data_IF_979365105404
#
_entry.id   IF_979365105404
#
_cell.length_a   1.000
_cell.length_b   1.000
_cell.length_c   1.000
_cell.angle_alpha   90.00
_cell.angle_beta   90.00
_cell.angle_gamma   90.00
#
_symmetry.space_group_name_H-M   'P 1'
#
loop_
_entity.id
_entity.type
_entity.pdbx_description
1 polymer ?
#
# COMPACT_ATOMS: atom_id res chain seq x y z
N UNK A 1 41.53 9.46 21.43
CA UNK A 1 41.74 10.02 22.40
C UNK A 1 40.93 8.52 23.53
N UNK A 2 41.57 8.00 24.32
CA UNK A 2 41.00 7.39 25.48
C UNK A 2 39.86 7.44 26.01
N UNK A 3 38.77 7.08 25.89
CA UNK A 3 37.34 7.18 26.99
C UNK A 3 37.98 7.76 28.07
N UNK A 4 36.89 8.56 28.66
CA UNK A 4 37.56 8.88 29.98
C UNK A 4 36.54 7.69 31.15
N UNK A 5 37.87 7.55 32.20
CA UNK A 5 37.32 6.62 32.73
C UNK A 5 35.91 6.04 33.27
N UNK A 6 35.31 7.48 33.42
CA UNK A 6 33.98 7.55 34.52
C UNK A 6 33.05 7.44 33.50
N UNK A 7 32.63 7.31 32.38
CA UNK A 7 31.59 6.72 31.46
C UNK A 7 31.51 5.29 31.30
N UNK A 8 32.87 4.78 30.60
CA UNK A 8 32.68 3.54 30.64
C UNK A 8 32.88 2.68 31.63
N UNK A 9 32.92 3.21 33.41
CA UNK A 9 32.56 2.65 34.61
C UNK A 9 31.01 2.36 35.18
N UNK A 10 30.61 3.40 34.51
CA UNK A 10 28.98 4.16 34.78
C UNK A 10 28.13 2.62 33.46
N UNK A 11 28.48 2.30 32.59
CA UNK A 11 27.91 1.64 31.91
C UNK A 11 28.29 0.14 32.25
N UNK A 12 29.25 -0.22 32.52
CA UNK A 12 30.49 -1.68 33.32
C UNK A 12 28.91 -1.77 34.89
N UNK A 13 28.76 -1.30 35.59
CA UNK A 13 27.78 -1.58 36.49
C UNK A 13 26.18 -1.94 36.16
N UNK A 14 25.79 -1.48 34.93
CA UNK A 14 24.48 -1.98 34.23
C UNK A 14 24.47 -2.96 34.06
N UNK A 15 25.33 -3.96 33.76
CA UNK A 15 25.85 -5.04 32.82
C UNK A 15 26.18 -5.69 33.91
N UNK A 16 24.96 -6.91 33.85
CA UNK A 16 24.60 -7.93 34.83
C UNK A 16 26.10 -9.17 35.09
N UNK A 17 26.54 -9.40 33.82
CA UNK A 17 28.08 -10.18 33.34
C UNK A 17 29.31 -9.73 33.97
N UNK A 18 29.53 -8.08 33.99
CA UNK A 18 30.99 -7.54 34.11
C UNK A 18 30.94 -7.25 36.10
N UNK A 19 32.29 -7.52 36.32
CA UNK A 19 32.49 -6.85 37.54
C UNK A 19 33.35 -6.41 37.66
N UNK A 20 33.94 -5.05 38.34
CA UNK A 20 35.35 -4.44 38.57
C UNK A 20 35.91 -4.93 39.66
N UNK A 21 37.27 -5.60 39.74
CA UNK A 21 37.89 -5.69 40.70
C UNK A 21 39.32 -5.12 40.43
N UNK A 22 40.09 -4.64 41.17
CA UNK A 22 40.99 -3.76 40.85
C UNK A 22 41.61 -3.34 39.89
N UNK A 23 40.91 -2.89 39.18
CA UNK A 23 40.45 -1.85 38.15
C UNK A 23 40.78 -2.42 36.94
N UNK A 24 40.36 -3.63 37.04
CA UNK A 24 40.37 -4.41 35.83
C UNK A 24 38.33 -4.93 35.79
N UNK A 25 37.70 -5.13 34.59
CA UNK A 25 37.44 -5.48 34.26
C UNK A 25 36.81 -6.84 33.60
N UNK A 26 36.06 -7.50 34.96
CA UNK A 26 36.02 -9.22 34.91
C UNK A 26 35.04 -9.68 33.97
N UNK A 27 34.72 -10.54 32.66
CA UNK A 27 33.16 -10.74 32.17
C UNK A 27 33.20 -11.94 33.18
N UNK A 28 32.23 -12.33 33.24
CA UNK A 28 31.56 -13.48 33.81
C UNK A 28 31.19 -14.35 32.17
N UNK A 29 31.69 -15.45 32.39
CA UNK A 29 31.54 -16.55 31.21
C UNK A 29 29.47 -16.86 31.26
N UNK A 30 28.63 -17.04 32.02
CA UNK A 30 26.97 -16.37 32.22
C UNK A 30 26.69 -15.45 32.41
N UNK A 31 25.40 -15.22 31.36
CA UNK A 31 24.35 -14.04 31.07
C UNK A 31 22.91 -14.51 30.75
N UNK A 32 21.99 -13.44 31.04
CA UNK A 32 20.59 -13.95 30.50
C UNK A 32 20.81 -13.17 29.11
N UNK A 33 20.13 -14.24 27.79
CA UNK A 33 19.73 -14.21 26.84
C UNK A 33 18.56 -14.45 26.27
N UNK A 34 17.51 -13.38 25.63
CA UNK A 34 16.28 -14.17 25.87
C UNK A 34 15.27 -14.94 26.64
N UNK A 35 15.84 -14.12 27.76
CA UNK A 35 14.83 -14.63 29.48
C UNK A 35 15.64 -15.54 29.68
N UNK A 36 16.55 -16.87 28.91
CA UNK A 36 16.83 -17.80 29.67
C UNK A 36 18.57 -17.49 29.82
N UNK A 37 19.17 -18.34 31.11
CA UNK A 37 20.88 -18.48 31.22
C UNK A 37 21.54 -18.61 30.37
N UNK A 38 22.00 -18.52 29.42
CA UNK A 38 23.33 -18.63 28.75
C UNK A 38 24.59 -19.19 28.76
N UNK A 39 25.70 -19.80 29.18
CA UNK A 39 26.95 -20.23 29.46
C UNK A 39 28.23 -19.90 28.13
N UNK A 40 28.81 -19.05 27.86
CA UNK A 40 29.50 -19.37 27.11
C UNK A 40 30.82 -20.68 27.06
N UNK A 41 30.34 -21.63 26.39
CA UNK A 41 31.35 -22.79 26.42
C UNK A 41 31.81 -23.02 24.74
N UNK A 42 31.16 -22.01 23.54
CA UNK A 42 31.40 -22.53 22.24
C UNK A 42 32.93 -21.95 21.64
N UNK A 43 33.41 -22.99 20.64
CA UNK A 43 34.87 -22.56 19.93
C UNK A 43 34.25 -22.93 18.49
N UNK A 44 35.23 -21.98 17.86
CA UNK A 44 34.22 -22.07 16.22
C UNK A 44 35.12 -23.91 15.65
N UNK A 45 34.36 -24.39 14.88
CA UNK A 45 34.44 -25.25 13.85
C UNK A 45 35.34 -24.81 12.65
N UNK A 46 36.35 -25.66 12.66
CA UNK A 46 36.73 -25.30 11.19
C UNK A 46 35.50 -24.85 9.64
N UNK A 47 34.51 -25.30 9.67
CA UNK A 47 33.89 -25.15 9.05
C UNK A 47 32.85 -23.95 8.89
N UNK A 48 32.49 -23.58 10.25
CA UNK A 48 32.20 -22.46 11.13
C UNK A 48 33.14 -21.25 10.14
N UNK A 49 34.63 -21.20 10.24
CA UNK A 49 36.02 -20.55 10.26
C UNK A 49 35.89 -19.98 8.84
N UNK A 50 35.82 -21.11 7.62
CA UNK A 50 35.27 -20.90 6.67
C UNK A 50 34.27 -20.31 5.87
N UNK A 51 32.93 -20.48 6.73
CA UNK A 51 31.85 -19.62 6.65
C UNK A 51 32.05 -18.35 7.05
N UNK A 52 32.60 -17.88 8.06
CA UNK A 52 32.69 -16.24 8.46
C UNK A 52 33.67 -15.81 7.00
N UNK A 53 34.86 -16.31 6.29
CA UNK A 53 35.24 -15.61 5.38
C UNK A 53 34.97 -15.51 4.21
N UNK A 54 33.39 -16.74 4.32
CA UNK A 54 32.30 -16.30 3.10
C UNK A 54 31.84 -14.89 3.09
N UNK A 55 30.91 -15.15 4.58
CA UNK A 55 30.61 -13.98 4.34
C UNK A 55 31.57 -12.36 4.58
N UNK A 56 32.38 -12.27 5.15
CA UNK A 56 33.44 -11.31 4.92
C UNK A 56 34.10 -10.65 3.67
N UNK A 57 33.19 -11.94 2.63
CA UNK A 57 33.46 -11.61 1.01
C UNK A 57 32.68 -11.29 0.73
N UNK A 58 31.39 -10.78 1.03
CA UNK A 58 30.43 -10.82 0.49
C UNK A 58 29.64 -12.07 -0.31
N UNK A 59 29.53 -12.50 0.11
CA UNK A 59 29.50 -14.12 -0.59
C UNK A 59 27.73 -14.39 0.79
N UNK A 60 26.68 -15.47 -0.08
CA UNK A 60 26.17 -16.58 0.78
C UNK A 60 26.64 -17.94 1.16
N UNK A 61 26.85 -17.59 2.43
CA UNK A 61 26.92 -19.20 3.16
C UNK A 61 25.51 -19.82 3.52
N UNK A 62 25.79 -21.35 3.10
CA UNK A 62 24.61 -22.08 3.21
C UNK A 62 24.81 -22.92 4.19
N UNK A 63 24.12 -22.74 5.46
CA UNK A 63 24.49 -23.85 6.63
C UNK A 63 22.91 -24.47 6.80
N UNK A 64 22.63 -25.99 7.21
CA UNK A 64 21.68 -25.82 7.82
C UNK A 64 21.51 -25.80 9.28
N UNK A 65 19.94 -26.05 9.67
CA UNK A 65 19.81 -25.59 10.42
C UNK A 65 20.06 -26.93 12.10
N UNK A 66 21.21 -25.80 12.75
CA UNK A 66 21.07 -26.34 13.87
C UNK A 66 23.41 -26.23 13.45
N UNK A 67 23.55 -25.81 12.55
CA UNK A 67 24.98 -25.60 12.37
C UNK A 67 25.59 -24.60 13.04
N UNK A 68 25.03 -23.58 14.20
CA UNK A 68 25.55 -22.41 14.76
C UNK A 68 25.91 -21.12 13.59
N UNK A 69 25.07 -20.89 12.78
CA UNK A 69 24.81 -19.78 11.57
C UNK A 69 25.09 -18.46 13.01
N UNK A 70 24.44 -18.28 13.88
CA UNK A 70 24.72 -17.27 14.51
C UNK A 70 26.22 -16.99 15.67
N UNK A 71 26.50 -18.33 15.57
CA UNK A 71 28.10 -18.50 16.13
C UNK A 71 28.98 -17.85 14.92
N UNK A 72 28.62 -18.35 13.37
CA UNK A 72 29.52 -17.88 12.56
C UNK A 72 29.65 -16.63 12.49
N UNK A 73 28.16 -16.00 12.89
CA UNK A 73 28.49 -14.49 12.44
C UNK A 73 29.23 -13.90 13.14
N UNK A 74 29.67 -14.02 14.55
CA UNK A 74 30.32 -13.29 14.94
C UNK A 74 31.17 -12.89 14.39
N UNK A 75 32.48 -14.09 13.63
CA UNK A 75 33.46 -13.44 12.84
C UNK A 75 33.89 -12.73 11.68
N UNK A 76 33.20 -12.34 10.84
CA UNK A 76 32.80 -11.36 9.98
C UNK A 76 32.25 -10.05 10.88
N UNK A 77 30.93 -10.29 11.23
CA UNK A 77 30.58 -8.68 12.29
C UNK A 77 31.89 -8.05 12.71
N UNK A 78 32.29 -9.14 13.66
CA UNK A 78 33.92 -8.53 14.40
C UNK A 78 34.68 -7.96 13.81
N UNK A 79 34.90 -8.53 12.82
CA UNK A 79 36.10 -8.17 11.73
C UNK A 79 35.78 -6.71 10.78
N UNK A 80 34.64 -6.60 10.70
CA UNK A 80 34.03 -5.42 10.19
C UNK A 80 33.81 -4.20 10.99
N UNK A 81 33.51 -4.45 12.45
CA UNK A 81 32.87 -3.66 13.28
C UNK A 81 34.36 -2.78 13.63
N UNK A 82 35.33 -3.36 13.24
CA UNK A 82 36.65 -2.61 13.43
C UNK A 82 36.94 -1.78 12.92
N UNK A 83 36.55 -1.46 11.45
CA UNK A 83 36.46 -0.40 10.89
C UNK A 83 35.68 1.13 11.89
N UNK A 84 35.13 0.58 12.58
CA UNK A 84 33.88 1.95 13.37
C UNK A 84 33.18 2.59 12.47
N UNK A 85 32.59 2.19 11.39
CA UNK A 85 31.96 2.77 10.31
C UNK A 85 30.27 1.83 10.48
N UNK A 86 30.28 1.11 11.85
CA UNK A 86 29.02 0.35 12.08
C UNK A 86 28.65 -1.40 11.31
N UNK A 87 28.51 -1.78 11.93
CA UNK A 87 27.52 -3.05 11.56
C UNK A 87 26.70 -3.19 11.79
N UNK A 88 25.23 -3.72 10.79
CA UNK A 88 24.37 -4.16 10.60
C UNK A 88 24.03 -5.49 10.86
N UNK A 89 23.16 -5.97 11.97
CA UNK A 89 22.93 -7.91 11.95
C UNK A 89 21.83 -7.79 11.97
N UNK A 90 21.23 -8.00 10.70
CA UNK A 90 19.67 -8.35 10.50
C UNK A 90 19.00 -9.81 10.07
N UNK A 91 17.89 -9.64 11.01
CA UNK A 91 17.12 -10.63 11.41
C UNK A 91 15.50 -10.46 11.39
N UNK A 92 15.10 -11.70 10.90
CA UNK A 92 13.40 -11.71 10.18
C UNK A 92 12.38 -11.51 11.34
N UNK A 93 12.78 -11.22 12.46
CA UNK A 93 11.92 -11.01 13.64
C UNK A 93 12.47 -10.41 15.06
N UNK A 94 11.79 -9.49 15.98
CA UNK A 94 12.40 -9.11 16.72
C UNK A 94 13.07 -9.87 17.92
N UNK A 95 12.01 -11.23 18.22
CA UNK A 95 12.51 -12.23 19.24
C UNK A 95 13.99 -12.11 19.20
N UNK A 96 14.26 -12.73 18.05
CA UNK A 96 15.92 -13.41 17.25
C UNK A 96 16.97 -12.10 17.44
N UNK A 97 16.44 -11.11 16.82
CA UNK A 97 17.13 -9.35 16.79
C UNK A 97 17.38 -9.35 18.66
N UNK A 98 16.32 -9.00 19.74
CA UNK A 98 16.73 -9.11 21.09
C UNK A 98 17.46 -9.89 21.64
N UNK A 99 17.53 -11.24 21.29
CA UNK A 99 18.06 -12.72 21.76
C UNK A 99 19.40 -12.76 21.54
N UNK A 100 19.82 -12.59 20.32
CA UNK A 100 21.00 -12.67 19.41
C UNK A 100 22.08 -11.46 19.94
N UNK A 101 21.17 -10.40 19.78
CA UNK A 101 22.17 -9.62 20.81
C UNK A 101 22.52 -9.48 21.65
N UNK A 102 21.63 -10.09 22.74
CA UNK A 102 22.09 -10.38 24.17
C UNK A 102 23.02 -11.40 24.70
N UNK A 103 22.88 -12.74 23.64
CA UNK A 103 23.53 -13.59 23.20
C UNK A 103 24.65 -13.17 22.96
N UNK A 104 25.35 -13.06 21.73
CA UNK A 104 26.29 -12.54 20.98
C UNK A 104 27.07 -11.20 21.41
N UNK A 105 26.37 -10.53 22.23
CA UNK A 105 26.72 -9.20 22.57
C UNK A 105 27.87 -8.93 23.86
N UNK A 106 28.28 -10.22 24.39
CA UNK A 106 29.03 -10.10 25.59
C UNK A 106 30.32 -10.22 24.67
N UNK A 107 30.31 -11.10 23.82
CA UNK A 107 31.58 -11.90 23.33
C UNK A 107 32.11 -10.22 22.33
N UNK A 108 31.44 -9.54 21.94
CA UNK A 108 31.77 -8.17 20.80
C UNK A 108 32.69 -7.01 22.07
N UNK A 109 31.48 -6.92 23.03
CA UNK A 109 31.45 -6.03 24.09
C UNK A 109 33.16 -6.54 25.15
N UNK A 110 33.23 -7.74 25.18
CA UNK A 110 34.78 -8.08 25.91
C UNK A 110 36.00 -7.30 24.63
N UNK A 111 35.83 -7.18 23.83
CA UNK A 111 36.76 -7.17 22.77
C UNK A 111 37.04 -5.03 22.47
N UNK A 112 35.63 -4.39 23.38
CA UNK A 112 35.87 -3.59 23.67
C UNK A 112 34.92 -2.81 22.32
N UNK A 113 33.67 -3.51 21.97
CA UNK A 113 33.32 -2.67 20.66
C UNK A 113 31.82 -2.85 21.12
N UNK A 114 30.95 -1.73 20.82
CA UNK A 114 29.61 -1.40 21.59
C UNK A 114 28.60 -1.81 20.84
N UNK A 115 27.63 -2.88 21.02
CA UNK A 115 26.43 -3.40 20.75
C UNK A 115 25.01 -2.81 21.65
N UNK A 116 23.58 -2.80 20.07
CA UNK A 116 22.92 -2.61 20.64
C UNK A 116 21.81 -2.78 19.71
N UNK A 117 20.65 -2.90 19.86
CA UNK A 117 19.70 -3.55 19.19
C UNK A 117 18.20 -2.50 18.75
N UNK A 118 17.97 -1.95 17.85
CA UNK A 118 16.87 -1.27 17.80
C UNK A 118 15.82 -1.65 18.09
N UNK A 119 15.42 -2.97 17.70
CA UNK A 119 14.09 -3.50 18.30
C UNK A 119 13.50 -2.86 19.71
N UNK A 120 14.12 -2.70 20.55
CA UNK A 120 14.78 -2.46 22.19
C UNK A 120 13.87 -1.05 22.36
N UNK A 121 14.12 0.13 21.40
CA UNK A 121 13.95 1.16 21.19
C UNK A 121 13.39 2.01 20.64
N UNK A 122 12.06 3.08 20.65
CA UNK A 122 10.90 3.51 20.14
C UNK A 122 11.72 4.37 18.87
N UNK A 123 10.75 4.20 17.69
CA UNK A 123 11.16 4.95 16.15
C UNK A 123 11.58 6.48 16.58
N UNK A 124 12.41 7.14 16.20
CA UNK A 124 12.77 8.31 16.46
C UNK A 124 13.00 8.64 17.47
N UNK A 125 13.74 7.86 18.54
CA UNK A 125 13.90 8.53 19.91
C UNK A 125 15.31 8.55 19.86
N UNK A 126 15.79 9.03 20.71
CA UNK A 126 17.33 9.47 20.93
C UNK A 126 17.86 8.27 21.02
N UNK A 127 17.59 7.52 22.08
CA UNK A 127 17.38 5.86 22.38
C UNK A 127 18.04 5.07 21.21
N UNK A 128 17.09 5.22 19.83
CA UNK A 128 17.32 4.32 18.85
C UNK A 128 18.38 4.67 18.11
N UNK A 129 18.65 6.34 17.92
CA UNK A 129 19.80 7.15 17.37
C UNK A 129 21.15 6.72 18.12
N UNK A 130 21.37 6.92 19.30
CA UNK A 130 22.49 6.06 19.88
C UNK A 130 22.78 4.41 19.87
N UNK A 131 21.52 3.70 19.25
CA UNK A 131 21.62 2.34 19.18
C UNK A 131 22.29 2.07 17.41
N UNK A 132 22.07 2.97 16.42
CA UNK A 132 23.05 3.09 15.13
C UNK A 132 24.00 3.55 15.36
N UNK A 133 24.82 4.28 16.71
CA UNK A 133 25.78 4.57 16.33
C UNK A 133 27.10 3.67 17.11
N UNK A 134 26.41 2.65 17.73
CA UNK A 134 26.74 1.63 18.50
C UNK A 134 27.93 0.94 17.29
N UNK A 135 29.06 0.42 17.45
CA UNK A 135 29.57 -0.40 16.65
C UNK A 135 29.12 -1.74 15.74
N UNK A 136 28.25 -2.26 16.53
CA UNK A 136 27.42 -3.13 15.92
C UNK A 136 25.69 -3.33 16.62
N UNK A 137 24.85 -2.98 15.40
CA UNK A 137 23.35 -2.63 15.49
C UNK A 137 22.59 -4.32 15.47
N UNK A 138 22.11 -4.78 15.76
CA UNK A 138 20.81 -5.06 15.54
C UNK A 138 19.66 -5.07 15.56
N UNK A 139 18.91 -6.02 14.27
CA UNK A 139 17.54 -5.32 14.47
C UNK A 139 16.63 -6.23 13.57
N UNK A 140 15.33 -5.82 13.59
CA UNK A 140 14.76 -6.64 12.06
C UNK A 140 14.77 -5.77 10.61
N UNK A 141 14.66 -7.07 9.56
CA UNK A 141 14.42 -6.26 8.60
C UNK A 141 13.71 -5.23 7.81
N UNK A 142 12.87 -5.18 8.64
CA UNK A 142 11.42 -4.36 8.76
C UNK A 142 11.72 -3.09 9.02
N UNK A 143 12.09 -3.25 10.45
CA UNK A 143 12.65 -1.84 11.36
C UNK A 143 13.92 -1.19 10.74
N UNK A 144 14.99 -2.22 9.82
CA UNK A 144 15.89 -0.86 9.23
C UNK A 144 15.03 -0.36 8.35
N UNK A 145 14.58 -1.16 7.26
CA UNK A 145 13.74 0.02 6.41
C UNK A 145 12.50 0.87 6.42
N UNK A 146 11.68 0.54 7.54
CA UNK A 146 11.21 1.22 7.80
C UNK A 146 11.96 2.75 8.64
N UNK A 147 12.95 2.38 9.17
CA UNK A 147 13.92 3.67 9.66
C UNK A 147 14.92 4.56 8.51
N UNK A 148 14.90 3.86 7.35
CA UNK A 148 15.45 4.43 6.70
C UNK A 148 14.30 5.45 5.72
N UNK A 149 13.02 4.85 5.92
CA UNK A 149 11.69 6.00 5.35
C UNK A 149 11.88 6.54 5.84
N UNK A 150 11.73 6.76 7.36
CA UNK A 150 11.62 7.78 8.50
C UNK A 150 12.77 9.11 8.24
N UNK A 151 14.03 8.55 7.83
CA UNK A 151 15.00 9.25 7.83
C UNK A 151 14.72 10.56 6.57
N UNK A 152 14.29 9.61 5.28
CA UNK A 152 13.88 10.34 4.58
C UNK A 152 13.15 11.16 4.20
N UNK A 153 11.53 11.01 5.52
CA UNK A 153 10.62 12.12 5.44
C UNK A 153 11.55 13.53 6.77
N UNK A 154 12.90 13.23 7.76
CA UNK A 154 13.01 13.93 8.46
C UNK A 154 13.19 15.33 8.01
N UNK A 155 12.81 16.85 8.78
CA UNK A 155 12.71 17.44 7.93
C UNK A 155 14.30 18.52 8.15
N UNK A 156 14.70 18.12 9.38
CA UNK A 156 15.97 18.20 9.68
C UNK A 156 17.48 17.25 10.22
N UNK A 157 18.50 17.40 9.54
CA UNK A 157 19.69 16.64 10.19
C UNK A 157 19.76 15.69 11.18
N UNK A 158 19.43 16.79 12.68
CA UNK A 158 19.04 16.30 13.57
C UNK A 158 17.83 14.98 13.71
N UNK A 159 17.09 15.36 13.00
CA UNK A 159 15.68 13.46 13.34
C UNK A 159 16.84 12.71 12.62
N UNK A 160 17.80 12.66 11.87
CA UNK A 160 18.17 11.43 11.17
C UNK A 160 18.62 10.20 12.13
N UNK A 161 18.15 9.22 12.75
CA UNK A 161 18.34 7.96 13.13
C UNK A 161 19.38 6.96 12.70
N UNK A 162 19.75 7.00 11.00
CA UNK A 162 20.23 6.51 10.71
C UNK A 162 21.80 6.97 10.41
N UNK A 163 22.86 6.21 10.11
CA UNK A 163 24.08 6.76 9.90
C UNK A 163 24.32 6.05 8.39
N UNK A 164 25.84 6.47 7.87
CA UNK A 164 25.83 6.20 6.89
C UNK A 164 25.71 4.28 6.45
N UNK A 165 25.83 4.05 5.70
CA UNK A 165 25.24 1.96 5.50
C UNK A 165 26.60 1.51 4.87
N UNK A 166 27.41 0.42 5.27
CA UNK A 166 28.37 -0.04 6.04
C UNK A 166 28.67 -1.36 5.66
N UNK A 167 28.34 -2.20 6.71
CA UNK A 167 28.35 -3.41 6.41
C UNK A 167 27.24 -4.21 6.90
N UNK A 168 26.30 -4.90 6.21
CA UNK A 168 25.15 -5.71 6.93
C UNK A 168 25.25 -7.36 6.74
N UNK A 169 25.13 -8.19 7.46
CA UNK A 169 25.03 -9.39 7.47
C UNK A 169 23.20 -9.80 8.31
N UNK A 170 22.98 -10.46 6.63
CA UNK A 170 21.31 -10.69 6.92
C UNK A 170 21.45 -12.25 7.66
N UNK A 171 20.96 -12.84 7.91
CA UNK A 171 19.72 -13.88 8.86
C UNK A 171 18.77 -14.16 7.22
N UNK A 172 18.82 -15.88 7.37
CA UNK A 172 17.62 -15.86 6.44
C UNK A 172 17.36 -15.33 5.15
N UNK A 173 18.12 -14.88 4.81
CA UNK A 173 18.71 -14.45 3.11
C UNK A 173 17.00 -14.84 2.25
N UNK A 174 16.77 -16.05 2.26
CA UNK A 174 16.24 -16.53 1.26
C UNK A 174 14.75 -15.96 1.66
N UNK A 175 14.16 -15.58 2.66
CA UNK A 175 13.02 -15.22 3.24
C UNK A 175 12.93 -13.82 3.07
N UNK A 176 14.14 -12.94 3.23
CA UNK A 176 14.29 -11.41 3.64
C UNK A 176 14.72 -10.81 1.53
N UNK A 177 15.25 -11.45 1.01
CA UNK A 177 15.61 -10.83 -0.45
C UNK A 177 14.91 -11.55 -1.75
N UNK A 178 14.27 -13.05 -1.20
CA UNK A 178 13.83 -13.50 -2.43
C UNK A 178 12.11 -13.82 -2.03
N UNK A 179 11.57 -14.40 -0.96
CA UNK A 179 10.21 -14.15 -0.84
C UNK A 179 9.72 -12.81 -0.50
N UNK A 180 10.05 -12.12 0.35
CA UNK A 180 9.65 -10.71 0.37
C UNK A 180 10.76 -10.02 -0.18
N UNK A 181 11.22 -9.85 -1.51
CA UNK A 181 12.65 -9.22 -1.72
C UNK A 181 11.39 -7.98 -2.72
N UNK A 182 9.86 -7.98 -3.01
CA UNK A 182 9.35 -7.40 -3.81
C UNK A 182 7.90 -6.35 -3.28
N UNK A 183 7.99 -6.97 -1.54
CA UNK A 183 6.69 -6.11 -0.82
C UNK A 183 7.51 -4.96 -0.43
N UNK A 184 6.98 -3.96 -0.71
CA UNK A 184 7.15 -2.61 -0.08
C UNK A 184 6.79 -2.47 1.05
N UNK A 185 8.25 -1.64 1.85
CA UNK A 185 7.30 -1.14 3.20
C UNK A 185 6.92 -0.08 2.66
N UNK A 186 5.64 0.91 3.36
CA UNK A 186 5.08 1.67 3.23
C UNK A 186 4.49 2.60 4.33
N UNK A 187 5.50 3.92 4.35
CA UNK A 187 4.52 4.53 5.03
C UNK A 187 3.58 5.47 4.54
N UNK A 188 2.52 5.61 5.08
CA UNK A 188 1.56 6.52 4.83
C UNK A 188 0.93 7.48 6.24
N UNK A 189 -0.14 8.25 5.83
CA UNK A 189 -0.56 8.44 6.64
C UNK A 189 -2.31 9.91 6.19
N UNK A 190 -2.77 10.22 6.79
CA UNK A 190 -4.34 10.98 6.45
C UNK A 190 -3.61 11.75 5.78
N UNK A 191 -4.60 12.32 4.79
CA UNK A 191 -4.70 13.68 3.69
C UNK A 191 -5.08 14.43 4.80
N UNK A 192 -5.03 15.79 4.61
CA UNK A 192 -5.89 16.69 5.55
C UNK A 192 -6.88 16.67 4.99
N UNK A 193 -8.43 17.08 6.16
CA UNK A 193 -9.47 16.75 5.52
C UNK A 193 -10.26 18.13 4.46
N UNK A 194 -10.94 17.42 3.50
CA UNK A 194 -12.02 18.26 2.46
C UNK A 194 -12.84 17.39 1.94
N UNK A 195 -12.62 16.00 2.23
CA UNK A 195 -13.39 15.27 1.30
C UNK A 195 -14.67 14.16 1.87
N UNK A 196 -14.52 13.72 2.97
CA UNK A 196 -15.24 12.83 3.75
C UNK A 196 -16.64 13.56 3.66
N UNK A 197 -17.50 14.76 3.85
CA UNK A 197 -18.50 14.72 3.75
C UNK A 197 -19.03 14.64 2.09
N UNK A 198 -18.43 15.18 1.05
CA UNK A 198 -18.95 15.03 0.27
C UNK A 198 -19.57 13.38 -0.31
N UNK A 199 -18.55 12.75 -0.43
CA UNK A 199 -19.75 10.85 -0.30
C UNK A 199 -20.69 11.16 0.16
N UNK A 200 -20.94 11.61 1.38
CA UNK A 200 -22.18 11.04 2.47
C UNK A 200 -23.16 11.84 1.64
N UNK A 201 -23.02 13.54 1.09
CA UNK A 201 -23.83 14.44 0.85
C UNK A 201 -24.29 13.71 -1.37
N UNK A 202 -23.04 12.91 -1.71
CA UNK A 202 -23.68 12.54 -3.03
C UNK A 202 -24.27 11.31 -2.78
N UNK A 203 -24.14 11.02 -2.03
CA UNK A 203 -24.81 8.97 -1.97
C UNK A 203 -26.48 9.28 -2.75
N UNK A 204 -27.22 9.79 -2.11
CA UNK A 204 -28.51 9.81 -2.43
C UNK A 204 -28.95 10.31 -3.64
N UNK A 205 -28.09 11.00 -4.13
CA UNK A 205 -27.99 10.78 -5.65
C UNK A 205 -27.58 9.49 -6.20
N UNK A 206 -26.72 8.64 -6.06
CA UNK A 206 -25.85 7.96 -6.42
C UNK A 206 -26.78 6.83 -6.32
N UNK A 207 -27.51 6.44 -5.42
CA UNK A 207 -28.93 5.75 -4.90
C UNK A 207 -29.91 5.95 -6.03
N UNK A 208 -30.15 6.88 -6.38
CA UNK A 208 -31.36 7.16 -6.97
C UNK A 208 -30.88 6.61 -8.49
N UNK A 209 -29.53 7.27 -9.04
CA UNK A 209 -28.67 6.46 -10.40
C UNK A 209 -28.82 4.74 -10.50
N UNK A 210 -28.73 4.50 -9.46
CA UNK A 210 -28.36 3.04 -9.15
C UNK A 210 -29.68 1.97 -8.97
N UNK A 211 -30.93 2.87 -8.59
CA UNK A 211 -32.52 2.01 -8.70
C UNK A 211 -32.96 2.61 -10.04
N UNK A 212 -32.79 3.82 -10.46
CA UNK A 212 -33.51 4.14 -11.63
C UNK A 212 -32.22 3.01 -12.95
N UNK A 213 -31.39 2.74 -12.76
CA UNK A 213 -30.61 1.56 -13.83
C UNK A 213 -31.04 0.25 -13.59
N UNK A 214 -31.06 0.15 -12.53
CA UNK A 214 -32.12 -1.82 -12.07
C UNK A 214 -33.04 -1.75 -12.42
N UNK A 215 -33.85 -0.76 -12.82
CA UNK A 215 -35.65 -0.73 -12.94
C UNK A 215 -35.40 -1.00 -14.88
N UNK A 216 -33.92 0.14 -15.48
CA UNK A 216 -33.72 -0.09 -16.68
C UNK A 216 -32.86 -1.25 -17.32
N UNK A 217 -32.21 -1.96 -16.65
CA UNK A 217 -31.84 -3.23 -16.87
C UNK A 217 -32.27 -3.86 -16.67
N UNK A 218 -33.54 -4.70 -16.21
CA UNK A 218 -34.48 -5.30 -15.67
C UNK A 218 -35.39 -5.80 -16.92
N UNK A 219 -35.97 -4.38 -17.50
CA UNK A 219 -36.67 -4.41 -18.52
C UNK A 219 -36.18 -4.54 -20.00
N UNK A 220 -34.70 -4.66 -19.56
CA UNK A 220 -33.87 -4.60 -21.06
C UNK A 220 -33.42 -5.91 -20.83
N UNK A 221 -33.63 -6.81 -19.82
CA UNK A 221 -33.22 -8.53 -19.86
C UNK A 221 -34.73 -9.14 -20.26
N UNK A 222 -36.10 -8.41 -19.80
CA UNK A 222 -37.16 -8.76 -20.01
C UNK A 222 -37.63 -8.91 -21.61
N UNK A 223 -37.18 -7.49 -21.95
CA UNK A 223 -37.20 -7.75 -23.77
C UNK A 223 -36.57 -8.51 -24.12
N UNK A 224 -35.27 -8.61 -23.70
CA UNK A 224 -34.34 -9.16 -24.60
C UNK A 224 -34.59 -10.97 -24.43
N UNK A 225 -35.23 -11.51 -23.41
CA UNK A 225 -35.78 -12.89 -23.39
C UNK A 225 -37.09 -13.25 -24.45
N UNK A 226 -37.68 -12.32 -24.09
CA UNK A 226 -39.02 -12.60 -24.95
C UNK A 226 -38.43 -12.19 -26.42
N UNK A 227 -37.52 -11.61 -27.23
CA UNK A 227 -37.59 -11.09 -28.67
C UNK A 227 -36.39 -12.20 -28.84
N UNK A 228 -35.50 -12.41 -28.23
CA UNK A 228 -34.42 -13.76 -28.45
C UNK A 228 -35.37 -15.01 -28.78
N UNK A 229 -36.55 -15.30 -28.17
CA UNK A 229 -37.18 -16.31 -28.18
C UNK A 229 -38.00 -16.42 -29.92
N UNK A 230 -38.28 -15.04 -29.72
CA UNK A 230 -39.13 -14.89 -31.67
C UNK A 230 -38.19 -15.89 -32.92
N UNK A 231 -39.29 -16.11 -33.86
CA UNK A 231 -38.74 -16.79 -34.91
C UNK A 231 -38.06 -15.81 -36.13
N UNK A 232 -38.42 -14.06 -35.94
CA UNK A 232 -37.99 -13.14 -36.71
C UNK A 232 -36.50 -13.13 -36.58
N UNK A 233 -35.97 -12.95 -37.47
CA UNK A 233 -34.25 -12.60 -37.40
C UNK A 233 -34.39 -10.96 -37.02
N UNK A 234 -35.19 -10.08 -37.25
CA UNK A 234 -34.99 -8.82 -36.61
C UNK A 234 -35.07 -8.24 -35.65
N UNK A 235 -36.49 -9.21 -34.63
CA UNK A 235 -36.47 -9.62 -33.55
C UNK A 235 -35.69 -10.15 -32.65
N UNK A 236 -35.02 -10.97 -33.11
CA UNK A 236 -33.63 -11.55 -32.67
C UNK A 236 -32.29 -10.42 -32.22
N UNK A 237 -32.18 -9.74 -33.49
CA UNK A 237 -31.11 -9.05 -33.28
C UNK A 237 -31.83 -7.45 -32.36
N UNK A 238 -33.06 -7.33 -32.16
CA UNK A 238 -32.87 -6.23 -31.23
C UNK A 238 -32.66 -7.04 -29.62
N UNK A 239 -33.67 -8.12 -30.03
CA UNK A 239 -33.33 -8.95 -28.34
C UNK A 239 -32.26 -8.47 -27.85
N UNK A 240 -30.56 -9.14 -28.74
CA UNK A 240 -29.60 -9.25 -28.58
C UNK A 240 -29.09 -7.95 -28.02
N UNK A 241 -29.63 -6.57 -28.70
CA UNK A 241 -29.09 -5.38 -28.14
C UNK A 241 -29.61 -4.93 -26.79
N UNK A 242 -31.18 -5.34 -26.32
CA UNK A 242 -31.54 -5.02 -25.15
C UNK A 242 -30.79 -5.84 -24.23
N UNK A 243 -30.31 -7.21 -24.51
CA UNK A 243 -29.54 -8.00 -23.87
C UNK A 243 -28.09 -7.50 -23.81
N UNK A 244 -27.01 -6.84 -24.69
CA UNK A 244 -25.97 -6.26 -24.45
C UNK A 244 -26.22 -4.80 -23.87
N UNK A 245 -27.64 -3.83 -23.84
CA UNK A 245 -27.55 -2.92 -22.68
C UNK A 245 -27.64 -3.37 -21.42
N UNK A 246 -28.82 -4.53 -21.02
CA UNK A 246 -28.56 -4.77 -19.79
C UNK A 246 -27.18 -4.99 -18.79
N UNK A 247 -26.60 -5.84 -20.02
CA UNK A 247 -25.33 -6.27 -19.69
C UNK A 247 -24.25 -5.64 -18.90
N UNK A 248 -24.21 -4.27 -20.19
CA UNK A 248 -23.58 -2.60 -19.48
C UNK A 248 -24.30 -2.06 -18.88
N UNK A 249 -25.36 -2.15 -18.70
CA UNK A 249 -26.33 -1.76 -17.30
C UNK A 249 -25.54 -1.58 -16.08
N UNK A 250 -25.59 -3.24 -15.51
CA UNK A 250 -25.33 -3.99 -14.68
C UNK A 250 -24.68 -5.30 -15.06
N UNK A 251 -23.76 -5.87 -15.45
CA UNK A 251 -23.12 -6.82 -15.54
C UNK A 251 -23.04 -8.19 -14.29
N UNK A 252 -22.82 -7.31 -12.94
CA UNK A 252 -23.47 -8.26 -11.87
C UNK A 252 -24.49 -8.50 -11.56
N UNK A 253 -25.76 -8.46 -12.40
CA UNK A 253 -27.08 -8.59 -12.15
C UNK A 253 -27.00 -10.23 -12.11
N UNK A 254 -27.54 -10.85 -11.05
CA UNK A 254 -27.62 -12.43 -10.86
C UNK A 254 -28.86 -12.96 -12.56
N UNK A 255 -30.00 -12.43 -12.38
CA UNK A 255 -30.84 -13.00 -13.41
C UNK A 255 -30.24 -12.83 -14.82
N UNK A 256 -29.17 -11.81 -15.07
CA UNK A 256 -28.76 -11.84 -16.20
C UNK A 256 -27.42 -12.14 -16.71
N UNK A 257 -26.64 -13.04 -15.59
CA UNK A 257 -25.99 -13.64 -15.41
C UNK A 257 -26.18 -15.32 -15.45
N UNK A 258 -27.29 -15.74 -15.16
CA UNK A 258 -28.28 -17.21 -15.60
C UNK A 258 -28.78 -16.95 -16.45
N UNK A 259 -29.18 -16.20 -17.54
CA UNK A 259 -29.41 -16.14 -18.70
C UNK A 259 -28.43 -16.31 -19.77
N UNK A 260 -27.47 -15.52 -19.39
CA UNK A 260 -25.79 -15.67 -20.74
C UNK A 260 -25.33 -16.89 -20.35
N UNK A 261 -26.16 -17.71 -18.98
CA UNK A 261 -25.15 -19.12 -19.29
C UNK A 261 -26.03 -20.18 -19.91
N UNK A 262 -27.09 -19.68 -20.44
CA UNK A 262 -28.09 -20.36 -21.19
C UNK A 262 -27.38 -20.65 -22.58
N UNK A 263 -27.12 -21.67 -23.17
CA UNK A 263 -26.49 -21.96 -24.66
C UNK A 263 -26.86 -20.90 -26.52
N UNK A 264 -26.02 -20.84 -26.07
CA UNK A 264 -25.67 -19.37 -27.64
C UNK A 264 -26.45 -18.20 -27.42
N UNK A 265 -26.90 -17.62 -26.30
CA UNK A 265 -27.31 -16.53 -25.29
C UNK A 265 -25.64 -15.41 -25.53
N UNK A 266 -25.10 -16.34 -24.41
CA UNK A 266 -23.51 -15.52 -24.51
C UNK A 266 -22.98 -15.17 -25.87
N UNK A 267 -22.80 -16.06 -26.97
CA UNK A 267 -22.22 -15.86 -27.96
C UNK A 267 -22.90 -15.12 -28.74
N UNK A 268 -24.42 -14.88 -28.82
CA UNK A 268 -25.21 -13.77 -29.64
C UNK A 268 -24.86 -11.97 -28.85
N UNK A 269 -24.42 -12.30 -27.82
CA UNK A 269 -24.59 -10.99 -27.53
C UNK A 269 -23.13 -10.46 -27.78
N UNK A 270 -21.84 -11.34 -27.29
CA UNK A 270 -20.98 -10.97 -27.86
C UNK A 270 -20.77 -10.14 -29.43
N UNK A 271 -21.53 -10.86 -30.61
CA UNK A 271 -21.43 -10.87 -31.57
C UNK A 271 -22.11 -9.45 -32.10
N UNK A 272 -22.77 -9.17 -31.34
CA UNK A 272 -23.83 -7.73 -30.87
C UNK A 272 -22.45 -6.72 -30.54
N UNK A 273 -22.12 -7.23 -29.37
CA UNK A 273 -20.76 -6.42 -29.13
C UNK A 273 -20.04 -5.77 -30.21
N UNK A 274 -19.14 -6.74 -30.49
CA UNK A 274 -18.04 -6.64 -32.00
C UNK A 274 -18.79 -5.64 -32.68
N UNK A 275 -20.17 -5.73 -33.20
CA UNK A 275 -20.93 -4.40 -34.32
C UNK A 275 -20.34 -3.16 -33.47
N UNK A 276 -20.92 -3.02 -32.27
CA UNK A 276 -20.49 -1.53 -31.73
C UNK A 276 -19.16 -1.00 -31.74
N UNK A 277 -18.58 -1.79 -31.47
CA UNK A 277 -17.19 -1.91 -31.06
C UNK A 277 -16.00 -1.55 -32.52
N UNK A 278 -16.44 -1.81 -33.35
CA UNK A 278 -15.75 -1.43 -34.81
C UNK A 278 -16.14 0.31 -35.07
N UNK A 279 -14.98 0.22 -35.75
CA UNK A 279 -14.80 1.66 -36.24
C UNK A 279 -14.15 2.43 -34.58
N UNK A 280 -13.57 2.21 -34.12
CA UNK A 280 -12.98 2.42 -32.43
C UNK A 280 -14.53 2.81 -31.76
N UNK A 281 -15.19 2.38 -31.37
CA UNK A 281 -16.08 2.46 -30.83
C UNK A 281 -16.98 3.28 -31.29
N UNK A 282 -17.09 4.07 -32.31
CA UNK A 282 -17.95 4.93 -32.91
C UNK A 282 -19.18 4.98 -32.62
N UNK A 283 -19.95 3.60 -32.88
CA UNK A 283 -21.18 3.14 -32.65
C UNK A 283 -21.74 2.91 -31.42
N UNK A 284 -20.60 2.68 -30.50
CA UNK A 284 -21.09 2.39 -29.14
C UNK A 284 -22.43 3.32 -28.05
N UNK A 285 -22.10 4.65 -28.53
CA UNK A 285 -22.69 5.42 -27.66
C UNK A 285 -24.37 4.92 -28.36
N UNK A 286 -24.73 4.59 -29.66
CA UNK A 286 -25.89 4.30 -29.81
C UNK A 286 -26.92 3.18 -28.71
N UNK A 287 -26.05 2.39 -28.15
CA UNK A 287 -26.33 0.88 -27.49
C UNK A 287 -25.95 1.71 -25.93
N UNK A 288 -25.17 3.10 -25.61
CA UNK A 288 -24.99 2.98 -24.02
C UNK A 288 -25.84 4.13 -24.15
N UNK A 289 -26.33 5.08 -24.62
CA UNK A 289 -26.63 6.38 -24.64
C UNK A 289 -28.29 6.63 -23.64
N UNK A 290 -29.42 5.49 -24.09
CA UNK A 290 -30.09 4.85 -23.14
C UNK A 290 -30.45 4.87 -21.93
N UNK A 291 -28.88 4.17 -21.27
CA UNK A 291 -28.31 4.23 -20.05
C UNK A 291 -27.98 5.46 -19.15
N UNK A 292 -28.28 5.29 -17.70
CA UNK A 292 -27.89 6.25 -16.99
C UNK A 292 -26.34 6.63 -16.67
N UNK A 293 -25.50 5.12 -16.46
CA UNK A 293 -24.03 5.05 -16.80
C UNK A 293 -23.85 3.97 -17.34
N UNK A 294 -22.56 3.91 -17.53
CA UNK A 294 -22.10 2.54 -18.21
C UNK A 294 -21.06 1.68 -17.57
N UNK A 295 -21.00 0.61 -17.65
CA UNK A 295 -19.86 0.04 -16.64
C UNK A 295 -19.15 -1.04 -17.55
N UNK A 296 -17.73 -0.55 -17.21
CA UNK A 296 -16.60 -1.17 -18.37
C UNK A 296 -16.15 -2.27 -16.99
N UNK A 297 -16.17 -3.43 -17.21
CA UNK A 297 -15.44 -4.45 -16.34
C UNK A 297 -13.74 -4.16 -16.37
N UNK A 298 -13.67 -4.54 -17.60
CA UNK A 298 -11.86 -5.05 -18.42
C UNK A 298 -11.76 -4.05 -18.20
N UNK A 299 -11.79 -2.53 -17.55
CA UNK A 299 -11.53 -0.99 -17.17
C UNK A 299 -11.57 -0.82 -15.69
N UNK A 300 -12.13 -1.71 -15.30
CA UNK A 300 -12.45 -1.25 -13.56
C UNK A 300 -13.02 0.12 -13.48
N UNK A 301 -13.74 0.74 -14.95
CA UNK A 301 -14.44 2.05 -15.04
C UNK A 301 -15.92 1.97 -15.03
N UNK A 302 -16.63 3.23 -14.25
CA UNK A 302 -17.63 3.54 -14.50
C UNK A 302 -18.19 4.88 -14.98
N UNK A 303 -18.84 4.90 -15.97
CA UNK A 303 -19.23 6.17 -16.90
C UNK A 303 -20.63 6.41 -16.78
N UNK A 304 -21.06 8.09 -16.18
CA UNK A 304 -22.19 8.44 -16.39
C UNK A 304 -22.46 9.03 -18.20
N UNK A 305 -23.50 8.78 -18.21
CA UNK A 305 -23.98 9.10 -19.72
C UNK A 305 -24.76 10.28 -19.21
N UNK A 306 -25.09 11.18 -20.49
CA UNK A 306 -25.90 12.59 -20.58
C UNK A 306 -27.03 12.20 -19.47
N UNK A 307 -27.80 11.30 -20.05
CA UNK A 307 -28.84 10.66 -19.42
C UNK A 307 -28.67 10.72 -17.56
N UNK A 308 -27.88 10.25 -17.47
CA UNK A 308 -27.37 10.06 -16.14
C UNK A 308 -27.29 11.19 -15.37
N UNK A 309 -26.25 12.04 -15.77
CA UNK A 309 -26.01 13.37 -15.54
C UNK A 309 -27.43 14.30 -15.60
N UNK A 310 -28.33 13.75 -16.30
CA UNK A 310 -29.72 15.28 -16.48
C UNK A 310 -30.63 14.59 -14.89
N UNK A 311 -30.10 13.24 -14.79
CA UNK A 311 -31.19 12.61 -13.52
C UNK A 311 -30.78 13.35 -12.22
N UNK A 312 -29.21 13.46 -12.31
CA UNK A 312 -28.58 13.78 -10.74
C UNK A 312 -28.63 15.48 -10.81
N UNK A 313 -28.48 16.33 -11.88
CA UNK A 313 -28.46 17.74 -11.94
C UNK A 313 -29.96 18.12 -11.78
N UNK A 314 -31.13 17.26 -12.35
CA UNK A 314 -32.46 17.88 -11.80
C UNK A 314 -32.78 18.97 -12.09
N UNK A 315 -33.44 19.78 -11.02
CA UNK A 315 -33.82 21.32 -10.73
C UNK A 315 -32.68 22.33 -10.69
N UNK A 316 -31.70 21.66 -10.45
CA UNK A 316 -30.45 22.23 -10.00
C UNK A 316 -30.83 23.53 -11.13
N UNK A 317 -29.93 25.13 -10.37
CA UNK A 317 -29.43 26.40 -11.00
C UNK A 317 -28.72 26.46 -11.74
N UNK A 318 -27.01 25.53 -11.48
CA UNK A 318 -26.52 25.13 -12.13
C UNK A 318 -26.47 23.69 -13.19
N UNK A 319 -26.82 23.76 -14.72
CA UNK A 319 -27.69 22.59 -15.21
C UNK A 319 -25.74 21.97 -16.00
N UNK A 320 -24.69 22.77 -15.04
CA UNK A 320 -23.27 21.96 -15.64
C UNK A 320 -22.44 21.34 -14.03
N UNK A 321 -23.21 21.39 -13.35
CA UNK A 321 -22.89 20.42 -12.02
C UNK A 321 -22.13 19.66 -11.80
N UNK A 322 -22.20 18.35 -12.68
CA UNK A 322 -21.82 17.03 -12.92
C UNK A 322 -20.69 17.17 -13.96
N UNK A 323 -21.15 18.64 -14.96
CA UNK A 323 -20.11 18.37 -15.78
C UNK A 323 -18.76 19.17 -15.53
N UNK A 324 -17.81 18.17 -16.80
CA UNK A 324 -16.07 18.84 -16.21
C UNK A 324 -16.23 19.60 -17.56
N UNK A 325 -15.36 20.94 -17.17
CA UNK A 325 -15.40 21.96 -18.19
C UNK A 325 -13.98 21.14 -19.00
N UNK A 326 -14.22 21.80 -20.04
CA UNK A 326 -13.09 22.13 -21.13
C UNK A 326 -11.95 23.15 -20.48
N UNK A 327 -11.17 22.93 -19.43
CA UNK A 327 -10.35 23.51 -19.32
C UNK A 327 -9.06 24.31 -19.89
N UNK A 328 -9.03 23.25 -20.93
CA UNK A 328 -7.71 23.70 -22.13
C UNK A 328 -8.16 24.46 -22.94
N UNK A 329 -9.42 25.02 -23.29
CA UNK A 329 -10.05 25.79 -24.58
C UNK A 329 -10.60 26.66 -23.59
N UNK A 330 -11.00 27.06 -21.98
CA UNK A 330 -11.49 27.99 -21.55
C UNK A 330 -9.81 28.81 -20.63
N UNK A 331 -8.54 28.03 -20.67
CA UNK A 331 -7.04 28.65 -20.76
C UNK A 331 -6.86 29.40 -21.82
N UNK A 332 -6.79 28.58 -22.83
CA UNK A 332 -6.44 29.08 -24.19
C UNK A 332 -7.37 30.29 -24.68
N UNK A 333 -8.77 30.54 -24.27
CA UNK A 333 -9.75 32.03 -24.26
C UNK A 333 -8.99 32.70 -23.46
N UNK A 334 -8.85 32.64 -22.12
CA UNK A 334 -8.42 33.70 -21.25
C UNK A 334 -7.09 34.04 -21.84
N UNK A 335 -5.52 33.36 -22.49
CA UNK A 335 -4.79 33.87 -22.75
C UNK A 335 -4.55 35.14 -24.17
N UNK A 336 -5.87 34.71 -24.86
CA UNK A 336 -6.35 35.27 -26.01
C UNK A 336 -6.85 36.53 -25.95
N UNK A 337 -7.60 36.69 -24.00
CA UNK A 337 -7.74 38.09 -24.19
C UNK A 337 -7.03 39.48 -23.92
N UNK A 338 -7.16 40.07 -24.84
CA UNK A 338 -6.57 40.94 -24.70
C UNK A 338 -6.77 42.47 -23.98
N UNK A 339 -8.26 42.62 -23.19
CA UNK A 339 -8.42 43.96 -22.54
C UNK A 339 -8.25 43.58 -21.22
N UNK A 340 -7.58 42.39 -20.47
CA UNK A 340 -7.52 41.98 -18.93
C UNK A 340 -5.76 42.53 -18.88
N UNK A 341 -5.57 43.22 -17.67
CA UNK A 341 -4.69 43.24 -17.28
C UNK A 341 -3.99 41.81 -16.47
N UNK A 342 -2.51 41.49 -16.32
CA UNK A 342 -1.65 40.81 -15.48
C UNK A 342 -2.66 39.83 -14.49
N UNK A 343 -2.45 40.83 -13.74
CA UNK A 343 -3.08 40.70 -12.81
C UNK A 343 -4.78 39.91 -12.44
N UNK A 344 -5.76 40.82 -13.70
CA UNK A 344 -7.03 39.92 -13.68
C UNK A 344 -6.85 38.67 -14.23
N UNK A 345 -6.08 38.61 -15.61
CA UNK A 345 -5.93 37.52 -15.85
C UNK A 345 -5.54 36.56 -14.77
N UNK A 346 -4.41 36.45 -13.81
CA UNK A 346 -3.90 35.33 -13.20
C UNK A 346 -5.47 35.17 -11.80
N UNK A 347 -5.92 35.95 -11.69
CA UNK A 347 -7.26 36.11 -10.84
C UNK A 347 -8.29 34.75 -11.27
N UNK A 348 -8.46 35.26 -12.77
CA UNK A 348 -9.33 34.49 -13.42
C UNK A 348 -8.86 33.02 -13.87
N UNK A 349 -7.50 33.26 -14.17
CA UNK A 349 -7.22 31.59 -14.57
C UNK A 349 -7.33 30.72 -13.16
N UNK A 350 -7.24 31.35 -12.20
CA UNK A 350 -6.86 30.74 -10.61
C UNK A 350 -8.39 30.19 -10.24
N UNK A 351 -9.57 31.29 -10.78
CA UNK A 351 -11.20 30.98 -10.46
C UNK A 351 -11.32 30.22 -11.69
N UNK A 352 -10.65 30.05 -12.76
CA UNK A 352 -11.00 28.73 -13.77
C UNK A 352 -10.69 27.09 -12.96
N UNK A 353 -9.68 27.34 -12.69
CA UNK A 353 -8.38 25.93 -11.75
C UNK A 353 -9.51 25.73 -10.82
N UNK A 354 -10.22 26.29 -9.90
CA UNK A 354 -10.61 26.13 -8.71
C UNK A 354 -11.88 25.23 -9.16
N UNK A 355 -12.55 26.14 -10.11
CA UNK A 355 -14.33 25.47 -10.50
C UNK A 355 -13.94 24.16 -11.20
N UNK A 356 -13.05 23.83 -11.64
CA UNK A 356 -12.54 23.09 -12.56
C UNK A 356 -11.93 21.37 -11.44
N UNK A 357 -11.41 22.12 -9.84
CA UNK A 357 -11.16 21.25 -9.24
C UNK A 357 -12.32 20.70 -8.59
N UNK A 358 -13.32 21.95 -8.16
CA UNK A 358 -14.43 21.28 -7.53
C UNK A 358 -15.38 20.39 -8.45
N UNK A 359 -15.49 20.87 -9.23
CA UNK A 359 -16.57 19.76 -10.38
C UNK A 359 -15.60 18.86 -10.95
N UNK A 360 -14.24 18.62 -10.67
CA UNK A 360 -13.68 17.50 -11.04
C UNK A 360 -13.80 16.60 -9.95
N UNK A 361 -13.50 16.64 -8.78
CA UNK A 361 -13.81 16.31 -7.34
C UNK A 361 -15.31 15.36 -7.00
N UNK A 362 -16.41 16.50 -7.44
CA UNK A 362 -17.31 16.31 -7.85
C UNK A 362 -17.57 14.62 -8.25
N UNK A 363 -17.65 14.57 -9.73
CA UNK A 363 -17.44 13.81 -10.89
C UNK A 363 -16.65 12.96 -10.40
N UNK A 364 -15.59 13.08 -9.79
CA UNK A 364 -14.79 11.93 -9.26
C UNK A 364 -15.51 10.95 -8.09
N UNK A 365 -16.19 11.81 -7.22
CA UNK A 365 -17.17 10.88 -5.82
C UNK A 365 -18.02 10.10 -6.13
N UNK A 366 -19.17 10.93 -7.44
CA UNK A 366 -19.76 9.86 -8.02
C UNK A 366 -19.81 8.54 -8.70
N UNK A 367 -18.43 8.83 -9.48
CA UNK A 367 -17.90 7.75 -9.81
C UNK A 367 -17.34 6.45 -9.33
N UNK A 368 -16.60 6.94 -7.84
CA UNK A 368 -16.43 5.83 -7.12
C UNK A 368 -17.80 5.22 -5.98
N UNK A 369 -18.66 6.23 -6.11
CA UNK A 369 -19.97 5.93 -5.00
C UNK A 369 -20.26 4.47 -6.37
N UNK A 370 -20.66 5.21 -7.53
CA UNK A 370 -21.22 4.37 -8.55
C UNK A 370 -20.45 2.73 -8.86
N UNK A 371 -19.37 2.96 -8.30
CA UNK A 371 -18.34 1.49 -8.30
C UNK A 371 -18.60 0.65 -7.39
N UNK A 372 -18.40 1.52 -5.86
CA UNK A 372 -18.98 1.09 -4.60
C UNK A 372 -20.34 0.25 -4.74
N UNK A 373 -21.36 0.60 -5.51
CA UNK A 373 -22.74 0.19 -5.30
C UNK A 373 -22.56 -0.60 -6.25
N UNK A 374 -22.65 -0.94 -7.65
CA UNK A 374 -22.02 -1.48 -8.55
C UNK A 374 -21.38 -2.89 -9.00
N UNK A 375 -20.05 -2.73 -8.33
CA UNK A 375 -19.03 -3.68 -8.46
C UNK A 375 -18.31 -4.12 -7.48
N UNK A 376 -18.73 -3.79 -6.36
CA UNK A 376 -18.42 -4.36 -4.73
C UNK A 376 -20.05 -4.86 -4.02
N UNK A 377 -19.56 -6.03 -3.78
CA UNK A 377 -20.78 -6.70 -2.96
C UNK A 377 -20.36 -7.46 -1.22
N UNK A 378 -20.90 -6.37 -0.70
CA UNK A 378 -20.57 -7.20 1.12
C UNK A 378 -20.41 -8.73 1.02
N UNK A 379 -19.66 -9.18 1.75
CA UNK A 379 -19.36 -10.28 2.08
C UNK A 379 -18.90 -11.03 0.70
N UNK A 380 -18.44 -10.47 -0.24
CA UNK A 380 -17.46 -11.19 -0.92
C UNK A 380 -16.35 -10.46 -1.31
N UNK A 381 -16.48 -9.01 -1.94
CA UNK A 381 -14.89 -8.48 -1.97
C UNK A 381 -14.83 -7.72 -0.54
N UNK A 382 -15.40 -7.00 0.05
CA UNK A 382 -15.36 -6.46 1.42
C UNK A 382 -16.65 -6.88 2.90
N UNK A 383 -16.16 -7.20 3.83
CA UNK A 383 -16.88 -7.05 4.87
C UNK A 383 -17.33 -6.00 5.95
N UNK A 384 -18.15 -5.81 7.15
CA UNK A 384 -17.96 -4.15 7.83
C UNK A 384 -18.12 -5.48 8.97
N UNK A 385 -16.86 -5.11 9.93
CA UNK A 385 -16.70 -5.75 11.45
C UNK A 385 -16.42 -4.56 12.20
N UNK A 386 -17.18 -4.45 13.25
CA UNK A 386 -16.82 -3.02 14.05
C UNK A 386 -17.39 -1.32 13.66
N UNK A 387 -17.98 -1.59 12.76
CA UNK A 387 -18.24 -0.22 12.06
C UNK A 387 -16.87 0.23 11.13
N UNK A 388 -16.14 -0.83 10.58
CA UNK A 388 -15.23 -0.58 9.14
C UNK A 388 -15.08 -2.05 8.44
N UNK A 389 -14.96 -1.03 7.46
CA UNK A 389 -15.25 -2.02 5.99
C UNK A 389 -13.56 -2.28 6.23
N UNK A 390 -13.39 -3.73 5.59
CA UNK A 390 -12.11 -4.91 5.37
C UNK A 390 -12.56 -5.25 3.95
N UNK A 391 -11.26 -5.06 3.50
CA UNK A 391 -11.13 -5.45 2.70
C UNK A 391 -11.36 -7.39 2.40
N UNK A 392 -11.92 -7.87 1.68
CA UNK A 392 -12.11 -9.83 1.11
C UNK A 392 -10.51 -9.46 0.26
N UNK A 393 -9.82 -10.89 0.29
CA UNK A 393 -9.07 -11.68 -0.79
C UNK A 393 -9.87 -12.44 -1.26
N UNK A 394 -10.07 -12.18 -2.51
CA UNK A 394 -10.89 -13.23 -3.55
C UNK A 394 -10.03 -14.32 -3.96
N UNK A 395 -8.65 -14.49 -3.44
CA UNK A 395 -8.60 -15.86 -3.92
C UNK A 395 -8.62 -16.71 -2.47
N UNK A 396 -8.48 -16.33 -1.48
CA UNK A 396 -8.08 -16.99 0.24
C UNK A 396 -9.25 -16.48 0.88
N UNK A 397 -10.09 -15.84 0.73
CA UNK A 397 -11.34 -15.36 1.62
C UNK A 397 -10.64 -14.88 2.75
N UNK A 398 -9.36 -14.48 2.87
CA UNK A 398 -9.22 -13.61 3.97
C UNK A 398 -9.41 -12.18 4.45
N UNK A 399 -9.36 -11.49 5.67
CA UNK A 399 -9.33 -10.58 5.64
C UNK A 399 -8.06 -10.02 5.56
N UNK A 400 -7.94 -8.79 4.84
CA UNK A 400 -6.55 -7.91 4.32
C UNK A 400 -6.53 -6.86 5.60
N UNK A 401 -6.04 -7.06 6.85
CA UNK A 401 -5.93 -6.13 7.76
C UNK A 401 -5.09 -5.19 6.96
N UNK A 402 -5.45 -3.91 7.70
CA UNK A 402 -5.39 -2.26 7.34
C UNK A 402 -4.79 -1.91 6.09
N UNK A 403 -5.69 -2.85 4.95
CA UNK A 403 -5.45 -2.22 3.63
C UNK A 403 -6.91 -1.40 3.12
N UNK A 404 -6.72 -0.59 2.46
CA UNK A 404 -8.06 -0.13 2.33
C UNK A 404 -7.65 0.29 0.22
N UNK A 405 -8.83 0.27 -0.54
CA UNK A 405 -9.06 0.17 -1.51
C UNK A 405 -8.56 1.81 -2.17
N UNK A 406 -7.92 2.33 -3.20
CA UNK A 406 -7.38 3.54 -3.67
C UNK A 406 -8.38 4.38 -4.04
N UNK A 407 -8.04 5.97 -4.66
CA UNK A 407 -8.68 6.64 -5.08
C UNK A 407 -9.81 6.43 -4.64
N UNK A 408 -10.14 6.68 -3.75
CA UNK A 408 -11.56 7.52 -2.97
C UNK A 408 -12.68 6.45 -2.76
N UNK A 409 -12.17 5.28 -3.42
CA UNK A 409 -13.31 3.42 -3.41
C UNK A 409 -13.44 3.07 -2.33
N UNK A 410 -12.48 3.43 -1.29
CA UNK A 410 -12.67 2.72 0.11
C UNK A 410 -13.57 3.63 0.90
N UNK A 411 -13.46 4.72 0.77
CA UNK A 411 -14.47 5.74 1.48
C UNK A 411 -15.79 5.70 0.69
N UNK A 412 -15.94 5.86 -0.14
CA UNK A 412 -17.29 5.48 -1.13
C UNK A 412 -17.89 4.06 -0.51
N UNK A 413 -17.29 3.06 -0.60
CA UNK A 413 -17.62 1.92 0.46
C UNK A 413 -18.47 2.28 1.92
N UNK A 414 -17.31 2.96 2.87
CA UNK A 414 -17.70 3.54 3.81
C UNK A 414 -19.46 4.23 3.79
N UNK A 415 -19.47 5.05 2.74
CA UNK A 415 -20.80 5.84 2.25
C UNK A 415 -21.81 5.10 2.60
N UNK A 416 -21.55 3.86 1.69
CA UNK A 416 -22.56 3.23 0.97
C UNK A 416 -23.13 2.21 2.23
N UNK A 417 -22.19 1.56 3.20
CA UNK A 417 -22.44 1.08 4.22
C UNK A 417 -22.95 1.54 5.16
N UNK A 418 -23.24 2.90 5.42
CA UNK A 418 -23.42 3.92 6.57
C UNK A 418 -22.68 3.72 7.35
N UNK A 419 -21.28 3.71 7.56
CA UNK A 419 -20.38 3.58 8.32
C UNK A 419 -19.56 5.13 8.60
N UNK A 420 -18.95 5.37 9.37
CA UNK A 420 -17.83 6.55 9.84
C UNK A 420 -16.79 6.27 7.94
N UNK A 421 -16.85 7.73 7.23
CA UNK A 421 -15.71 7.56 6.39
C UNK A 421 -14.40 8.34 7.16
N UNK A 422 -13.13 6.97 6.93
CA UNK A 422 -12.04 7.81 7.40
C UNK A 422 -11.43 8.57 6.12
N UNK A 423 -10.49 9.21 7.12
CA UNK A 423 -10.02 10.21 5.33
C UNK A 423 -9.18 9.29 5.33
N UNK A 424 -8.94 9.73 3.58
CA UNK A 424 -8.08 9.16 2.61
C UNK A 424 -6.68 9.15 3.61
N UNK A 425 -6.26 8.06 2.70
CA UNK A 425 -4.44 7.94 3.35
C UNK A 425 -3.94 8.15 2.14
N UNK A 426 -2.57 8.56 1.93
CA UNK A 426 -1.70 8.96 1.10
C UNK A 426 0.01 8.13 1.26
N UNK A 427 0.39 7.71 0.63
CA UNK A 427 1.77 7.13 0.53
C UNK A 427 2.54 8.46 0.62
N UNK A 428 3.11 8.18 1.33
CA UNK A 428 4.53 9.46 2.20
C UNK A 428 5.75 8.74 1.54
N UNK A 429 5.88 7.74 1.83
CA UNK A 429 7.39 6.90 1.24
C UNK A 429 6.92 5.48 1.15
N UNK A 430 8.12 4.70 0.48
CA UNK A 430 8.17 3.22 -0.20
C UNK A 430 9.51 2.91 -0.54
N UNK A 431 9.63 1.74 0.09
CA UNK A 431 11.07 0.67 -0.40
C UNK A 431 10.88 -0.32 -0.55
N UNK A 432 11.39 -1.18 -0.74
CA UNK A 432 11.72 -2.49 -0.87
C UNK A 432 12.64 -2.82 0.06
N UNK A 433 12.94 -4.28 0.57
CA UNK A 433 14.21 -4.48 1.10
C UNK A 433 15.22 -5.06 0.16
N UNK A 434 14.83 -5.30 -0.97
CA UNK A 434 15.91 -5.57 -1.91
C UNK A 434 16.98 -4.35 -2.14
N UNK A 435 15.81 -3.19 -2.48
CA UNK A 435 16.45 -1.91 -2.72
C UNK A 435 17.18 -1.15 -1.57
N UNK A 436 16.58 -1.38 -0.04
CA UNK A 436 17.39 -1.00 0.98
C UNK A 436 18.52 -1.81 0.86
N UNK A 437 19.11 -3.37 0.90
CA UNK A 437 20.42 -3.40 1.32
C UNK A 437 21.42 -3.37 -0.11
N UNK A 438 20.64 -2.72 -1.21
CA UNK A 438 21.14 -2.46 -2.04
C UNK A 438 22.62 -1.28 -1.48
N UNK A 439 22.09 -0.55 -0.75
CA UNK A 439 22.69 0.61 -0.34
C UNK A 439 24.30 0.57 0.81
N UNK A 440 24.26 -0.92 1.00
CA UNK A 440 25.51 -1.45 1.74
C UNK A 440 26.58 -1.64 0.60
N UNK A 441 28.16 -1.55 1.17
CA UNK A 441 28.99 -1.91 0.57
C UNK A 441 29.60 -3.36 0.81
#
# INVERSE_FOLDING_TARGET
STPKPSSAASDVYKRQFVRIEDDKAIYQNHWLAGGAEVTWNMVHYDVQLFGGVVLHKGKIAEMATGEGKTLVATLPVFLNALTGNGVHVVTVNDYLSKRDSEWMGPLYMFHGLSVDCIDKHQPNSDARRKAYMADITFGTNNEFGFDYLRDNMAISPKDLVQRRHNYAIVDEVDSVLIDDARTPLIISGPVPKGEDQLFEQLRPLVERLVEAQKKLATQYLADAKRLIASNDKKEQEEGFLALFRSHKALPKNKPLIKYLSEQGIKAGMLKTEEIYMEQNNKRMHEATDPLYFVIEEKLNSVDLTDKGVDLITGNSEDPTLFVLPDIAAQLSELENETNLTDEERLAKKDELLTNYAIKSERVHTINQLLKAYTMFEKDDEYVVIDGQVKIVDEQTGRIMEGRRYSDGLHQAIEAKENVKVEAATQTFATITLQNYFRMYH
#
